data_IF_528344771257
#
_entry.id   IF_528344771257
#
_cell.length_a   1.000
_cell.length_b   1.000
_cell.length_c   1.000
_cell.angle_alpha   90.00
_cell.angle_beta   90.00
_cell.angle_gamma   90.00
#
_symmetry.space_group_name_H-M   'P 1'
#
loop_
_entity.id
_entity.type
_entity.pdbx_description
1 polymer ?
#
# COMPACT_ATOMS: atom_id res chain seq x y z
N UNK A 1 -15.46 -1.67 2.52
CA UNK A 1 -14.61 -2.07 1.48
C UNK A 1 -13.30 -1.25 2.12
N UNK A 2 -11.95 -2.09 1.75
CA UNK A 2 -10.53 -1.66 1.75
C UNK A 2 -10.71 -0.39 0.79
N UNK A 3 -9.61 0.79 1.10
CA UNK A 3 -9.09 2.23 0.23
C UNK A 3 -7.78 1.91 0.52
N UNK A 4 -7.08 2.16 -0.75
CA UNK A 4 -5.79 2.41 -0.83
C UNK A 4 -5.29 3.73 -1.79
N UNK A 5 -4.21 4.33 -1.78
CA UNK A 5 -4.13 5.32 -2.96
C UNK A 5 -2.30 5.56 -2.22
N UNK A 6 -2.41 6.99 -2.79
CA UNK A 6 -0.82 7.75 -2.65
C UNK A 6 -1.18 8.86 -3.37
N UNK A 7 -1.64 9.62 -1.89
CA UNK A 7 -2.01 11.05 -2.11
C UNK A 7 -1.25 12.00 -2.27
N UNK A 8 0.21 12.04 -2.37
CA UNK A 8 1.31 12.77 -2.06
C UNK A 8 1.70 13.80 -3.09
N UNK A 9 1.03 13.65 -4.23
CA UNK A 9 0.73 14.49 -5.57
C UNK A 9 -0.06 15.84 -4.93
N UNK A 10 -0.89 15.37 -3.82
CA UNK A 10 -2.05 16.67 -3.44
C UNK A 10 -0.68 17.53 -2.59
N UNK A 11 0.02 17.28 -2.06
CA UNK A 11 0.84 18.54 -1.44
C UNK A 11 2.25 18.29 -2.07
N UNK A 12 2.12 18.30 -3.23
CA UNK A 12 3.53 18.74 -4.42
C UNK A 12 4.66 17.75 -3.98
N UNK A 13 4.30 16.65 -3.30
CA UNK A 13 5.39 15.55 -3.25
C UNK A 13 5.10 14.40 -3.83
N UNK A 14 6.04 13.12 -3.93
CA UNK A 14 5.63 12.03 -4.39
C UNK A 14 5.69 11.13 -3.77
N UNK A 15 5.01 9.40 -3.95
CA UNK A 15 5.16 8.65 -2.48
C UNK A 15 6.56 8.03 -2.68
N UNK A 16 7.13 8.21 -1.56
CA UNK A 16 8.40 7.69 -1.16
C UNK A 16 8.54 6.05 -0.86
N UNK A 17 10.01 5.48 0.11
CA UNK A 17 9.81 4.33 0.39
C UNK A 17 9.85 3.27 -1.06
N UNK A 18 10.28 3.32 -2.38
CA UNK A 18 10.08 2.68 -3.15
C UNK A 18 8.91 2.55 -4.24
N UNK A 19 7.82 3.23 -3.98
CA UNK A 19 6.72 3.13 -4.23
C UNK A 19 6.48 3.55 -6.09
N UNK A 20 7.06 4.25 -6.64
CA UNK A 20 7.20 4.41 -7.81
C UNK A 20 7.94 3.35 -8.50
N UNK A 21 8.99 2.06 -7.59
CA UNK A 21 9.63 0.98 -8.34
C UNK A 21 9.29 -0.09 -8.10
N UNK A 22 8.23 -0.26 -7.16
CA UNK A 22 7.49 -1.10 -7.27
C UNK A 22 6.18 -1.35 -7.59
N UNK A 23 5.80 -0.28 -7.76
CA UNK A 23 4.53 -0.20 -8.74
C UNK A 23 4.68 -0.14 -10.18
N UNK A 24 5.60 0.42 -10.76
CA UNK A 24 6.38 0.12 -12.07
C UNK A 24 6.31 -1.44 -12.36
N UNK A 25 7.09 -2.15 -11.54
CA UNK A 25 7.30 -3.66 -11.97
C UNK A 25 6.12 -4.28 -11.46
N UNK A 26 5.11 -4.04 -11.07
CA UNK A 26 3.51 -4.37 -10.84
C UNK A 26 2.82 -4.69 -11.95
N UNK A 27 3.04 -3.07 -12.65
CA UNK A 27 2.47 -3.19 -13.43
C UNK A 27 2.92 -2.56 -14.94
N UNK A 28 3.18 -1.70 -15.37
CA UNK A 28 4.34 -0.74 -16.27
C UNK A 28 4.37 0.56 -15.68
N UNK A 29 5.57 1.29 -15.92
CA UNK A 29 5.67 2.87 -15.91
C UNK A 29 4.48 4.04 -15.74
N UNK A 30 3.81 3.70 -17.27
CA UNK A 30 2.71 4.54 -17.44
C UNK A 30 1.51 4.43 -16.92
N UNK A 31 0.70 3.02 -16.40
CA UNK A 31 -0.28 2.53 -15.16
C UNK A 31 0.47 3.20 -13.67
N UNK A 32 1.67 3.37 -13.44
CA UNK A 32 2.01 3.85 -12.11
C UNK A 32 1.99 5.05 -12.17
N UNK A 33 2.44 5.70 -13.63
CA UNK A 33 2.74 7.46 -13.29
C UNK A 33 1.19 7.31 -13.14
N UNK A 34 -0.26 7.20 -13.80
CA UNK A 34 -1.56 7.47 -14.01
C UNK A 34 -1.69 7.46 -12.21
N UNK A 35 -1.50 6.54 -11.80
CA UNK A 35 -1.88 6.17 -10.18
C UNK A 35 -1.51 7.29 -9.17
N UNK A 36 0.08 7.39 -9.73
CA UNK A 36 1.04 8.77 -8.54
C UNK A 36 0.09 10.00 -8.83
N UNK A 37 0.23 10.37 -9.82
CA UNK A 37 -0.01 11.38 -10.64
C UNK A 37 -1.77 12.10 -10.26
N UNK A 38 -2.73 11.21 -10.14
CA UNK A 38 -3.98 11.23 -9.97
C UNK A 38 -4.42 10.83 -8.10
N UNK A 39 -3.39 11.45 -7.44
CA UNK A 39 -3.65 11.72 -6.00
C UNK A 39 -4.73 10.62 -5.65
N UNK A 40 -5.54 10.34 -6.25
CA UNK A 40 -6.79 9.41 -5.55
C UNK A 40 -6.89 8.40 -4.91
N UNK A 41 -7.41 8.45 -4.26
CA UNK A 41 -8.03 7.04 -3.46
C UNK A 41 -8.68 6.12 -3.97
N UNK A 42 -8.87 4.90 -3.95
CA UNK A 42 -9.09 3.64 -4.79
C UNK A 42 -9.85 2.68 -3.89
N UNK A 43 -10.72 2.24 -4.15
CA UNK A 43 -11.69 0.77 -3.90
C UNK A 43 -10.39 -0.32 -4.39
N UNK A 44 -10.81 -1.38 -3.41
CA UNK A 44 -10.25 -2.58 -3.85
C UNK A 44 -10.26 -3.05 -5.17
N UNK A 45 -12.01 -3.01 -5.12
CA UNK A 45 -11.85 -3.90 -6.93
C UNK A 45 -11.45 -2.96 -8.29
N UNK A 46 -11.23 -1.44 -7.92
CA UNK A 46 -11.19 -0.34 -9.05
C UNK A 46 -9.28 -0.87 -9.09
N UNK A 47 -8.78 -1.26 -7.81
CA UNK A 47 -7.21 -1.76 -7.63
C UNK A 47 -6.86 -2.82 -8.30
N UNK A 48 -7.77 -4.14 -8.38
CA UNK A 48 -7.73 -5.32 -8.88
C UNK A 48 -8.03 -5.35 -10.09
N UNK A 49 -8.86 -4.80 -10.39
CA UNK A 49 -8.97 -4.36 -12.16
C UNK A 49 -8.22 -3.63 -12.72
N UNK A 50 -7.40 -3.15 -11.81
CA UNK A 50 -6.19 -2.44 -12.76
C UNK A 50 -4.80 -3.23 -12.48
N UNK A 51 -5.13 -4.39 -11.97
CA UNK A 51 -3.91 -5.56 -11.49
C UNK A 51 -2.85 -4.92 -10.04
N UNK A 52 -3.38 -4.28 -9.33
CA UNK A 52 -2.74 -3.59 -8.39
C UNK A 52 -2.79 -4.89 -7.09
N UNK A 53 -3.96 -5.12 -7.17
CA UNK A 53 -4.17 -6.63 -6.18
C UNK A 53 -4.65 -7.43 -6.90
N UNK A 54 -4.44 -8.68 -6.28
CA UNK A 54 -4.17 -10.11 -6.88
C UNK A 54 -5.50 -10.36 -6.46
N UNK A 55 -6.17 -10.53 -5.41
CA UNK A 55 -7.37 -11.38 -4.70
C UNK A 55 -8.10 -10.34 -4.08
N UNK A 56 -9.29 -10.29 -4.22
CA UNK A 56 -10.40 -9.52 -3.62
C UNK A 56 -11.24 -10.73 -2.64
N UNK A 57 -11.11 -10.12 -1.20
CA UNK A 57 -12.30 -11.02 -0.04
C UNK A 57 -12.92 -10.03 0.07
N UNK A 58 -14.31 -10.77 0.86
CA UNK A 58 -15.10 -10.21 1.66
C UNK A 58 -14.47 -9.72 2.88
N UNK A 59 -15.02 -8.82 3.44
CA UNK A 59 -15.22 -7.83 4.90
C UNK A 59 -15.07 -9.08 5.76
N UNK A 60 -13.66 -9.31 6.15
CA UNK A 60 -13.32 -9.62 7.69
C UNK A 60 -12.94 -11.44 7.12
N UNK A 61 -12.55 -11.74 5.91
CA UNK A 61 -11.81 -12.87 4.93
C UNK A 61 -10.96 -12.56 4.47
N UNK A 62 -10.45 -11.32 4.63
CA UNK A 62 -9.16 -11.14 4.44
C UNK A 62 -7.69 -12.65 4.49
N UNK A 63 -7.63 -13.44 5.88
CA UNK A 63 -6.89 -13.63 6.71
C UNK A 63 -7.00 -14.95 6.15
N UNK A 64 -8.22 -14.98 5.90
CA UNK A 64 -8.30 -16.57 5.19
C UNK A 64 -7.95 -16.77 3.46
N UNK A 65 -8.41 -15.72 2.97
CA UNK A 65 -7.90 -15.18 1.38
C UNK A 65 -6.32 -15.31 1.21
N UNK A 66 -5.64 -14.65 2.37
CA UNK A 66 -4.26 -15.29 2.08
C UNK A 66 -4.00 -16.38 2.25
N UNK A 67 -4.22 -17.09 3.43
CA UNK A 67 -3.71 -18.74 3.56
C UNK A 67 -4.15 -19.29 2.18
N UNK A 68 -4.88 -19.21 1.93
CA UNK A 68 -5.91 -20.53 0.84
C UNK A 68 -5.25 -19.86 -0.96
N UNK A 69 -4.33 -18.52 -0.88
CA UNK A 69 -3.48 -18.08 -2.16
C UNK A 69 -1.83 -18.81 -1.87
N UNK A 70 -1.42 -18.60 -0.75
CA UNK A 70 -0.10 -19.69 -0.51
C UNK A 70 -0.33 -20.34 -0.21
N UNK A 71 -1.57 -21.36 0.06
CA UNK A 71 -1.26 -22.94 -0.14
C UNK A 71 -1.53 -23.25 -1.59
N UNK A 72 -2.04 -21.76 -2.06
CA UNK A 72 -2.20 -22.39 -3.96
C UNK A 72 -0.62 -22.72 -4.70
N UNK A 73 -0.03 -21.41 -4.03
CA UNK A 73 1.46 -21.36 -4.26
C UNK A 73 2.16 -22.44 -3.95
N UNK A 74 2.30 -22.77 -2.95
CA UNK A 74 3.24 -24.45 -2.27
C UNK A 74 2.69 -25.67 -3.14
N UNK A 75 1.35 -25.79 -3.68
CA UNK A 75 1.25 -27.10 -4.10
C UNK A 75 2.21 -26.41 -6.01
N UNK A 76 2.49 -25.74 -5.94
CA UNK A 76 3.13 -25.40 -7.39
C UNK A 76 4.35 -25.00 -7.34
N UNK A 77 5.12 -25.20 -5.83
CA UNK A 77 6.19 -24.08 -5.49
C UNK A 77 7.19 -23.57 -6.45
N UNK A 78 7.51 -25.30 -7.32
CA UNK A 78 8.75 -25.19 -8.23
C UNK A 78 8.53 -24.26 -9.45
N UNK A 79 7.04 -24.32 -10.03
CA UNK A 79 6.99 -23.12 -10.82
C UNK A 79 6.89 -22.28 -10.19
N UNK A 80 6.50 -21.83 -9.39
CA UNK A 80 6.02 -20.62 -9.03
C UNK A 80 7.56 -19.89 -8.54
N UNK A 81 8.26 -20.39 -8.04
CA UNK A 81 10.16 -20.09 -7.84
C UNK A 81 10.14 -19.52 -9.02
N UNK A 82 10.52 -20.81 -9.91
CA UNK A 82 11.57 -20.28 -11.09
C UNK A 82 10.55 -19.04 -11.96
N UNK A 83 9.39 -18.90 -11.69
CA UNK A 83 9.02 -17.85 -12.32
C UNK A 83 9.24 -16.00 -11.66
N UNK A 84 9.21 -16.56 -9.99
CA UNK A 84 10.00 -15.48 -9.74
C UNK A 84 11.52 -15.25 -9.80
N UNK A 85 12.56 -16.19 -10.08
CA UNK A 85 13.64 -15.40 -10.20
C UNK A 85 13.67 -15.00 -11.42
N UNK A 86 12.98 -15.18 -13.21
CA UNK A 86 13.03 -14.78 -13.75
C UNK A 86 12.59 -13.29 -13.94
N UNK A 87 11.22 -13.18 -12.81
CA UNK A 87 11.40 -11.71 -12.19
C UNK A 87 11.96 -10.86 -11.97
N UNK A 88 13.38 -11.41 -11.18
CA UNK A 88 14.12 -10.94 -10.50
C UNK A 88 14.98 -10.30 -11.11
N UNK A 89 15.41 -10.92 -12.29
CA UNK A 89 16.70 -11.38 -13.38
C UNK A 89 15.97 -10.26 -14.39
N UNK A 90 14.31 -10.27 -14.35
CA UNK A 90 14.10 -9.22 -16.02
C UNK A 90 14.09 -7.70 -15.26
N UNK A 91 13.42 -7.54 -13.96
CA UNK A 91 12.90 -6.23 -13.55
C UNK A 91 13.72 -6.48 -12.24
N UNK A 92 14.96 -6.56 -12.36
CA UNK A 92 16.13 -6.17 -10.76
C UNK A 92 14.73 -5.16 -10.01
N UNK A 93 14.98 -5.13 -8.67
CA UNK A 93 15.60 -3.89 -7.71
C UNK A 93 16.69 -3.71 -7.05
N UNK A 94 17.40 -2.67 -7.39
CA UNK A 94 18.58 -2.43 -7.40
C UNK A 94 18.63 -1.36 -5.87
N UNK A 95 19.65 -1.74 -4.23
CA UNK A 95 19.49 -1.37 -3.94
C UNK A 95 20.21 0.32 -3.92
N UNK A 96 21.20 0.62 -5.36
CA UNK A 96 21.43 2.00 -5.70
C UNK A 96 20.04 2.65 -6.32
N UNK A 97 19.18 2.03 -7.21
CA UNK A 97 17.79 2.88 -7.94
C UNK A 97 17.05 3.22 -6.78
N UNK A 98 16.97 2.84 -5.27
CA UNK A 98 15.92 2.74 -4.11
C UNK A 98 16.71 3.92 -3.44
N UNK A 99 18.28 3.70 -3.37
CA UNK A 99 18.81 5.02 -2.64
C UNK A 99 19.20 6.28 -3.24
N UNK A 100 19.10 6.31 -4.47
CA UNK A 100 18.70 7.50 -5.37
C UNK A 100 17.52 7.94 -5.36
N UNK A 101 16.33 7.32 -5.55
CA UNK A 101 15.17 7.86 -6.02
C UNK A 101 14.69 8.35 -4.46
N UNK A 102 15.44 8.14 -3.19
CA UNK A 102 15.14 8.48 -1.90
C UNK A 102 16.19 9.24 -1.71
N UNK A 103 17.02 9.69 -2.24
CA UNK A 103 17.68 11.17 -2.04
C UNK A 103 17.25 12.26 -2.62
N UNK A 104 16.34 11.67 -3.95
CA UNK A 104 15.61 12.73 -4.81
C UNK A 104 14.17 13.58 -3.93
N UNK A 105 13.59 12.16 -3.20
CA UNK A 105 12.54 12.60 -2.30
C UNK A 105 12.73 13.07 -1.50
N UNK A 106 14.26 13.12 -0.63
CA UNK A 106 14.74 13.88 0.07
C UNK A 106 14.45 15.29 -0.83
N UNK A 107 15.16 15.40 -1.33
CA UNK A 107 15.25 16.83 -2.16
C UNK A 107 14.27 17.53 -2.45
N UNK A 108 13.05 16.85 -3.11
CA UNK A 108 12.09 17.25 -3.22
C UNK A 108 10.70 17.67 -1.23
N UNK A 109 11.05 16.28 -0.70
CA UNK A 109 10.50 17.10 0.41
C UNK A 109 10.91 18.36 1.12
N UNK A 110 12.09 18.62 0.84
CA UNK A 110 12.99 19.97 2.15
C UNK A 110 12.44 21.07 0.73
N UNK A 111 12.13 21.26 -0.42
CA UNK A 111 11.53 21.75 -1.03
C UNK A 111 10.18 22.55 -0.84
N UNK A 112 9.70 21.51 -0.23
CA UNK A 112 7.67 21.65 0.17
C UNK A 112 7.56 23.39 0.93
N UNK A 113 6.53 23.82 1.01
CA UNK A 113 6.00 24.98 1.16
C UNK A 113 5.45 24.91 2.46
N UNK A 114 4.40 26.03 3.12
CA UNK A 114 3.46 26.08 4.15
C UNK A 114 2.73 25.59 3.79
N UNK A 115 2.08 25.92 2.37
CA UNK A 115 1.03 25.68 2.16
C UNK A 115 0.78 24.57 1.50
N UNK A 116 1.77 23.02 1.04
CA UNK A 116 1.74 21.92 0.87
C UNK A 116 1.88 21.05 2.46
N UNK A 117 2.90 21.82 3.55
CA UNK A 117 2.71 21.09 4.69
C UNK A 117 1.40 21.04 5.38
N UNK A 118 0.39 22.15 5.12
CA UNK A 118 -1.11 22.46 5.70
C UNK A 118 -1.86 21.34 4.95
N UNK A 119 -1.57 21.24 3.62
CA UNK A 119 -2.80 19.64 2.74
C UNK A 119 -1.96 18.65 3.50
N UNK A 120 -0.52 18.17 3.54
CA UNK A 120 -0.28 17.50 4.22
C UNK A 120 -0.45 17.04 5.74
N UNK A 121 -0.75 17.75 6.47
CA UNK A 121 -1.18 17.92 8.08
C UNK A 121 -2.75 16.74 7.38
N UNK A 122 -3.62 17.96 7.23
CA UNK A 122 -5.20 17.57 6.85
C UNK A 122 -5.03 15.98 6.33
N UNK A 123 -4.59 15.84 5.64
CA UNK A 123 -5.10 14.62 5.25
C UNK A 123 -4.20 13.53 5.85
N UNK A 124 -3.31 13.71 6.73
CA UNK A 124 -2.48 12.48 8.03
C UNK A 124 -4.22 12.66 9.01
N UNK A 125 -4.30 13.76 9.44
CA UNK A 125 -5.50 13.99 10.26
C UNK A 125 -7.11 13.33 9.73
N UNK A 126 -7.00 12.98 8.61
CA UNK A 126 -8.36 12.48 7.89
C UNK A 126 -8.22 10.84 8.01
N UNK A 127 -7.15 10.64 7.73
CA UNK A 127 -6.46 9.02 8.03
C UNK A 127 -6.70 8.72 9.82
N UNK A 128 -6.02 9.59 10.53
CA UNK A 128 -6.04 8.95 11.53
C UNK A 128 -7.95 8.53 12.62
N UNK A 129 -8.49 9.52 11.82
CA UNK A 129 -9.82 9.63 12.04
C UNK A 129 -10.88 8.14 11.67
N UNK A 130 -10.01 7.98 10.22
CA UNK A 130 -10.40 6.54 9.52
C UNK A 130 -10.04 5.45 10.18
N UNK A 131 -9.25 5.99 11.08
CA UNK A 131 -7.81 3.89 11.74
C UNK A 131 -8.91 3.76 12.53
N UNK A 132 -9.68 5.18 13.41
CA UNK A 132 -10.21 4.59 14.85
C UNK A 132 -11.50 3.97 14.78
N UNK A 133 -11.21 3.12 15.45
CA UNK A 133 -12.78 2.13 15.99
C UNK A 133 -13.73 3.30 15.91
N UNK A 134 -15.88 2.84 15.49
CA UNK A 134 -16.38 3.49 15.64
C UNK A 134 -16.29 3.82 17.38
N UNK A 135 -17.07 4.63 17.64
CA UNK A 135 -17.12 5.55 18.67
C UNK A 135 -18.18 4.44 19.93
N UNK A 136 -18.97 3.56 19.17
CA UNK A 136 -19.19 2.56 20.21
C UNK A 136 -18.84 1.44 20.14
N UNK A 137 -17.62 1.10 19.84
CA UNK A 137 -17.10 0.24 20.27
C UNK A 137 -15.46 0.17 21.39
N UNK A 138 -15.61 1.62 21.75
CA UNK A 138 -15.14 2.72 22.10
C UNK A 138 -15.62 2.25 24.11
N UNK A 139 -17.03 2.13 24.24
CA UNK A 139 -17.11 2.18 25.56
C UNK A 139 -17.71 0.69 25.72
N UNK A 140 -17.23 -0.53 25.68
CA UNK A 140 -17.10 -1.72 26.06
C UNK A 140 -16.08 -1.97 26.95
N UNK A 141 -16.75 -2.42 28.09
CA UNK A 141 -15.46 -2.61 29.44
C UNK A 141 -14.80 -3.68 28.94
N UNK A 142 -13.77 -3.77 29.18
CA UNK A 142 -12.38 -5.11 28.98
C UNK A 142 -12.97 -5.67 30.06
N UNK A 143 -13.96 -6.63 30.11
CA UNK A 143 -14.35 -7.76 31.51
C UNK A 143 -12.85 -8.62 32.10
N UNK A 144 -13.30 -8.27 33.15
CA UNK A 144 -12.05 -8.72 34.05
C UNK A 144 -11.85 -10.44 33.70
N UNK A 145 -10.21 -11.16 32.97
CA UNK A 145 -10.35 -12.19 32.76
C UNK A 145 -11.11 -13.00 34.39
N UNK A 146 -12.01 -13.65 34.45
CA UNK A 146 -12.36 -14.66 35.49
C UNK A 146 -11.33 -16.11 35.41
N UNK A 147 -10.38 -15.79 36.28
CA UNK A 147 -9.41 -16.83 36.74
C UNK A 147 -10.38 -17.82 37.10
N UNK A 148 -10.45 -18.99 37.10
CA UNK A 148 -10.94 -19.99 38.08
C UNK A 148 -10.05 -20.84 38.49
N UNK A 149 -10.45 -20.99 39.98
CA UNK A 149 -9.72 -21.90 40.70
C UNK A 149 -9.24 -22.58 40.98
#
# INVERSE_FOLDING_TARGET
>A
GAQMGLPEILFNLYPGMGAYSLLARRLDPARAEKIILSGKIYGAEELHAMGVVDVLANDGEGEQAVYAYIKKQDRANHGYQAVRSIRQRYQPIDYQELLDITGQWVDAALRLQGKDLRIMERLAHSQDRLAQPPLAERRAPSSPLRVKP
#
